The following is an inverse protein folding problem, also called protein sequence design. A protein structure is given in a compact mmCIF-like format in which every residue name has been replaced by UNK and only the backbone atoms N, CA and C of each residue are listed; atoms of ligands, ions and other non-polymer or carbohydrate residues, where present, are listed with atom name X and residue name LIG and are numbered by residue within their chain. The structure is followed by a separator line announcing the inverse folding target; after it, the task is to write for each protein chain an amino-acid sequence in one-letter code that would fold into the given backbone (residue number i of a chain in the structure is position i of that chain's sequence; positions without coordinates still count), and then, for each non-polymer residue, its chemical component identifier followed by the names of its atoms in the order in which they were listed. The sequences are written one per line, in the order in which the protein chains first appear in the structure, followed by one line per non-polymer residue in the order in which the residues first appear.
data_IF_380626231436
#
_entry.id   IF_380626231436
#
_cell.length_a   1.000
_cell.length_b   1.000
_cell.length_c   1.000
_cell.angle_alpha   90.00
_cell.angle_beta   90.00
_cell.angle_gamma   90.00
#
_symmetry.space_group_name_H-M   'P 1'
#
loop_
_entity.id
_entity.type
_entity.pdbx_description
1 polymer ?
#
# COMPACT_ATOMS: atom_id res chain seq x y z
N UNK A 1 9.66 -10.86 1.15
CA UNK A 1 8.53 -11.68 1.20
C UNK A 1 8.46 -11.95 2.46
N UNK A 2 7.54 -11.46 3.41
CA UNK A 2 6.87 -11.98 4.72
C UNK A 2 5.62 -12.75 4.55
N UNK A 3 5.65 -13.57 5.67
CA UNK A 3 4.72 -14.74 5.80
C UNK A 3 3.73 -14.36 7.29
N UNK A 4 2.51 -14.69 7.34
CA UNK A 4 1.49 -14.97 8.07
C UNK A 4 0.36 -15.73 7.97
N UNK A 5 -0.08 -16.55 9.01
CA UNK A 5 -1.10 -17.55 8.96
C UNK A 5 -2.24 -17.35 9.70
N UNK A 6 -3.30 -16.83 9.13
CA UNK A 6 -4.88 -16.74 9.29
C UNK A 6 -5.90 -17.32 9.25
N UNK A 7 -6.34 -17.80 10.65
CA UNK A 7 -7.59 -18.96 11.02
C UNK A 7 -8.63 -17.95 11.15
N UNK A 8 -9.89 -18.37 10.34
CA UNK A 8 -11.19 -17.36 10.17
C UNK A 8 -12.21 -17.76 9.92
N UNK A 9 -12.31 -19.15 10.02
CA UNK A 9 -13.89 -19.87 9.70
C UNK A 9 -12.85 -21.06 8.72
N UNK A 10 -13.97 -21.07 8.26
CA UNK A 10 -14.00 -22.11 6.68
C UNK A 10 -13.22 -21.44 5.49
N UNK A 11 -11.81 -22.34 5.82
CA UNK A 11 -10.44 -21.23 4.46
C UNK A 11 -10.85 -21.39 3.38
N UNK A 12 -11.83 -21.76 2.70
CA UNK A 12 -12.08 -21.65 1.21
C UNK A 12 -12.34 -20.68 0.82
N UNK A 13 -13.43 -19.84 1.67
CA UNK A 13 -13.96 -18.34 1.82
C UNK A 13 -12.57 -17.61 1.76
N UNK A 14 -11.78 -18.06 2.74
CA UNK A 14 -10.89 -16.83 3.95
C UNK A 14 -9.50 -16.80 2.68
N UNK A 15 -9.13 -17.93 1.91
CA UNK A 15 -8.13 -18.01 1.34
C UNK A 15 -8.42 -17.59 -0.28
N UNK A 16 -9.88 -17.29 -0.88
CA UNK A 16 -10.02 -16.62 -2.13
C UNK A 16 -10.05 -15.74 -1.65
N UNK A 17 -10.69 -14.92 -0.38
CA UNK A 17 -10.71 -13.12 -0.03
C UNK A 17 -9.28 -12.91 0.16
N UNK A 18 -8.55 -13.51 0.84
CA UNK A 18 -7.19 -12.85 0.47
C UNK A 18 -5.94 -12.99 -0.35
N UNK A 19 -6.27 -13.87 -1.21
CA UNK A 19 -5.69 -13.99 -2.34
C UNK A 19 -6.06 -13.07 -3.36
N UNK A 20 -7.30 -12.21 -3.02
CA UNK A 20 -7.79 -11.44 -3.97
C UNK A 20 -6.78 -10.17 -3.72
N UNK A 21 -6.26 -9.56 -2.52
CA UNK A 21 -5.42 -8.54 -2.19
C UNK A 21 -4.65 -8.59 -2.50
N UNK A 22 -3.98 -6.94 -3.13
CA UNK A 22 -3.15 -7.05 -3.82
C UNK A 22 -1.71 -6.58 -3.28
N UNK A 23 -1.09 -7.18 -3.39
CA UNK A 23 0.33 -7.53 -2.54
C UNK A 23 0.53 -8.67 -1.92
N UNK A 24 -0.47 -9.71 -2.07
CA UNK A 24 -0.27 -11.15 -1.54
C UNK A 24 -0.06 -11.92 -2.61
N UNK A 25 1.06 -12.58 -2.48
CA UNK A 25 1.46 -13.01 -3.86
C UNK A 25 1.09 -14.38 -4.33
N UNK A 26 1.38 -15.54 -2.84
CA UNK A 26 1.00 -16.86 -2.74
C UNK A 26 0.11 -16.99 -1.07
N UNK A 27 -0.92 -17.98 -1.79
CA UNK A 27 -1.75 -18.30 -0.49
C UNK A 27 -1.77 -20.14 -0.72
N UNK A 28 -1.91 -20.68 1.01
CA UNK A 28 -2.08 -22.11 0.89
C UNK A 28 -2.62 -22.42 2.45
N UNK A 29 -3.91 -23.28 1.73
CA UNK A 29 -4.78 -23.56 2.86
C UNK A 29 -3.90 -25.28 3.56
N UNK A 30 -4.51 -25.05 5.19
CA UNK A 30 -3.91 -26.14 6.14
C UNK A 30 -4.54 -26.03 7.22
N UNK A 31 -3.88 -27.36 8.06
CA UNK A 31 -4.65 -27.24 9.38
C UNK A 31 -3.02 -26.74 10.64
N UNK A 32 -3.61 -25.83 11.14
CA UNK A 32 -2.44 -25.25 12.46
C UNK A 32 -2.67 -25.24 13.68
N UNK A 33 -1.61 -25.35 14.57
CA UNK A 33 -1.59 -25.54 16.11
C UNK A 33 -2.23 -26.22 16.69
N UNK A 34 -2.23 -27.79 16.13
CA UNK A 34 -3.07 -28.58 16.71
C UNK A 34 -2.22 -29.54 17.36
N UNK A 35 -2.41 -30.63 18.42
CA UNK A 35 -1.88 -31.47 19.32
C UNK A 35 -1.28 -32.79 18.28
N UNK A 36 -2.02 -33.19 17.09
CA UNK A 36 -1.35 -34.29 16.27
C UNK A 36 -0.57 -33.87 14.77
N UNK A 37 -0.09 -34.80 14.40
CA UNK A 37 0.98 -34.72 13.34
C UNK A 37 0.62 -34.89 11.98
N UNK A 38 -0.30 -33.92 10.77
CA UNK A 38 -0.56 -34.45 9.68
C UNK A 38 -2.00 -34.90 9.72
N UNK A 39 -2.71 -33.20 10.35
CA UNK A 39 -3.88 -34.51 10.25
C UNK A 39 -4.85 -34.27 9.10
N UNK A 40 -5.70 -35.50 8.86
CA UNK A 40 -6.52 -35.20 7.19
C UNK A 40 -7.93 -34.83 7.73
N UNK A 41 -8.73 -34.01 6.88
CA UNK A 41 -9.90 -33.31 6.83
C UNK A 41 -10.81 -33.54 7.60
N UNK A 42 -11.13 -35.13 7.40
CA UNK A 42 -11.63 -36.24 8.37
C UNK A 42 -11.74 -35.70 9.97
N UNK A 43 -10.40 -36.02 10.24
CA UNK A 43 -10.07 -35.49 11.65
C UNK A 43 -10.17 -34.32 12.71
N UNK A 44 -10.10 -33.39 11.11
CA UNK A 44 -10.28 -31.83 11.65
C UNK A 44 -11.80 -31.64 12.10
N UNK A 45 -12.50 -32.15 11.03
CA UNK A 45 -13.37 -31.88 11.40
C UNK A 45 -14.11 -32.82 12.90
N UNK A 46 -13.71 -33.57 12.99
CA UNK A 46 -13.68 -34.88 14.55
C UNK A 46 -13.00 -34.10 15.42
N UNK A 47 -12.28 -32.84 15.21
CA UNK A 47 -12.21 -32.13 16.62
C UNK A 47 -10.68 -32.46 16.99
N UNK A 48 -9.96 -32.49 16.16
CA UNK A 48 -8.53 -32.51 16.28
C UNK A 48 -8.22 -32.07 17.31
N UNK A 49 -8.76 -30.56 17.25
CA UNK A 49 -7.68 -29.47 18.02
C UNK A 49 -7.16 -28.17 17.13
N UNK A 50 -7.02 -28.78 15.92
CA UNK A 50 -6.50 -27.40 14.53
C UNK A 50 -7.08 -27.05 14.23
N UNK A 51 -6.84 -25.73 13.94
CA UNK A 51 -7.00 -24.64 13.28
C UNK A 51 -7.17 -25.28 11.78
N UNK A 52 -8.65 -24.57 10.77
CA UNK A 52 -8.19 -23.96 9.18
C UNK A 52 -8.00 -22.62 9.72
N UNK A 53 -6.53 -22.61 8.41
CA UNK A 53 -5.89 -21.47 8.80
C UNK A 53 -5.56 -21.47 7.18
N UNK A 54 -5.34 -20.37 6.67
CA UNK A 54 -4.40 -20.23 5.14
C UNK A 54 -3.32 -19.36 5.81
N UNK A 55 -2.58 -20.02 4.87
CA UNK A 55 -0.64 -19.07 4.75
C UNK A 55 -0.89 -18.28 3.79
N UNK A 56 -0.14 -16.91 4.27
CA UNK A 56 0.08 -15.93 3.27
C UNK A 56 1.54 -15.17 3.29
N UNK A 57 1.84 -15.50 2.25
CA UNK A 57 3.35 -14.54 1.52
C UNK A 57 2.80 -13.61 0.64
N UNK A 58 3.44 -12.71 1.56
CA UNK A 58 3.26 -10.85 0.43
C UNK A 58 4.10 -10.40 0.89
N UNK A 59 4.28 -8.97 -0.31
CA UNK A 59 5.19 -8.46 -0.66
C UNK A 59 5.18 -7.02 0.43
N UNK A 60 5.65 -7.17 1.89
CA UNK A 60 5.47 -5.49 2.72
C UNK A 60 5.42 -4.44 2.09
N UNK A 61 6.22 -4.46 0.70
CA UNK A 61 6.49 -3.11 0.00
C UNK A 61 5.08 -2.71 -0.68
N UNK A 62 3.86 -3.87 -1.22
CA UNK A 62 3.08 -3.55 -1.46
C UNK A 62 1.39 -3.54 -0.78
N UNK A 63 1.58 -4.57 0.42
CA UNK A 63 1.23 -4.23 1.16
C UNK A 63 1.36 -4.76 2.77
N UNK A 64 1.18 -3.80 4.10
CA UNK A 64 1.63 -3.83 5.20
C UNK A 64 0.90 -4.60 5.92
N UNK A 65 1.46 -5.32 7.30
CA UNK A 65 0.78 -6.84 7.88
C UNK A 65 -0.45 -5.76 8.49
N UNK A 66 -0.24 -4.10 9.07
CA UNK A 66 -1.47 -3.77 10.01
C UNK A 66 -2.31 -3.35 8.39
N UNK A 67 -2.12 -3.77 7.38
CA UNK A 67 -3.19 -3.53 6.44
C UNK A 67 -3.94 -4.54 6.34
N UNK A 68 -2.96 -5.62 6.39
CA UNK A 68 -3.66 -7.16 5.73
C UNK A 68 -4.38 -7.54 7.16
N UNK A 69 -3.89 -7.17 8.23
CA UNK A 69 -5.23 -7.88 9.15
C UNK A 69 -6.14 -6.93 9.36
N UNK A 70 -6.61 -5.77 9.22
CA UNK A 70 -7.65 -4.67 9.06
C UNK A 70 -8.72 -5.49 8.10
N UNK A 71 -8.08 -5.88 6.62
CA UNK A 71 -8.95 -7.12 5.60
C UNK A 71 -9.15 -7.88 6.54
N UNK A 72 -8.29 -8.60 6.58
CA UNK A 72 -9.06 -10.25 8.08
C UNK A 72 -10.33 -9.90 9.02
N UNK A 73 -10.52 -8.75 9.85
CA UNK A 73 -10.86 -8.03 10.45
C UNK A 73 -12.33 -8.08 9.86
N UNK A 74 -12.23 -7.35 8.65
CA UNK A 74 -13.38 -6.85 7.86
C UNK A 74 -13.87 -7.99 7.57
N UNK A 75 -12.81 -9.55 7.04
CA UNK A 75 -13.69 -10.68 6.68
C UNK A 75 -14.49 -11.66 7.71
N UNK A 76 -14.19 -11.25 8.89
CA UNK A 76 -14.44 -12.29 9.97
C UNK A 76 -15.87 -11.32 10.92
N UNK A 77 -16.55 -12.47 11.78
CA UNK A 77 -16.72 -12.12 12.98
C UNK A 77 -15.56 -11.77 13.93
N UNK A 78 -15.25 -11.09 14.31
CA UNK A 78 -14.26 -10.86 15.52
C UNK A 78 -14.44 -11.50 17.22
N UNK A 79 -15.47 -11.29 17.34
CA UNK A 79 -15.94 -11.74 18.79
C UNK A 79 -16.11 -13.00 18.74
N UNK A 80 -16.85 -13.96 17.93
CA UNK A 80 -17.27 -15.70 17.64
C UNK A 80 -16.47 -16.30 18.40
N UNK A 81 -16.36 -17.57 18.96
CA UNK A 81 -15.58 -18.35 19.79
C UNK A 81 -15.78 -19.44 18.94
N UNK A 82 -15.13 -19.89 18.62
CA UNK A 82 -15.26 -21.59 17.72
C UNK A 82 -16.10 -21.09 16.75
N UNK A 83 -16.07 -20.58 15.83
CA UNK A 83 -17.22 -20.50 14.80
C UNK A 83 -17.46 -19.03 13.75
N UNK A 84 -17.78 -19.09 12.60
CA UNK A 84 -17.65 -18.00 11.62
C UNK A 84 -18.89 -18.46 10.78
N UNK A 85 -19.83 -17.41 10.58
CA UNK A 85 -21.03 -17.90 9.49
C UNK A 85 -21.78 -18.79 10.31
N UNK A 86 -21.94 -19.86 9.17
CA UNK A 86 -22.80 -20.98 9.75
C UNK A 86 -21.92 -22.11 10.31
N UNK A 87 -20.52 -22.17 10.12
CA UNK A 87 -19.56 -23.49 10.37
C UNK A 87 -19.29 -22.90 11.73
N UNK A 88 -19.31 -24.15 12.82
CA UNK A 88 -19.29 -24.19 14.38
C UNK A 88 -18.05 -25.48 14.02
N UNK A 89 -17.37 -24.99 15.61
CA UNK A 89 -16.30 -25.82 15.67
C UNK A 89 -14.93 -25.48 16.23
N UNK A 90 -14.08 -25.99 16.66
CA UNK A 90 -12.62 -25.02 17.07
C UNK A 90 -11.98 -25.45 16.38
N UNK A 91 -12.19 -25.92 14.99
CA UNK A 91 -11.69 -25.70 13.68
C UNK A 91 -11.54 -24.42 12.95
N UNK A 92 -13.07 -23.78 13.18
CA UNK A 92 -13.40 -22.69 13.01
C UNK A 92 -12.97 -21.37 13.56
N UNK A 93 -12.56 -21.61 14.61
CA UNK A 93 -11.98 -20.59 15.62
C UNK A 93 -11.05 -19.43 14.87
N UNK A 94 -10.92 -18.20 15.49
CA UNK A 94 -10.39 -16.87 14.59
C UNK A 94 -8.86 -17.28 15.66
N UNK A 95 -7.87 -16.99 14.72
CA UNK A 95 -6.25 -17.08 15.14
C UNK A 95 -5.51 -16.09 14.34
N UNK A 96 -4.49 -15.56 14.91
CA UNK A 96 -3.40 -14.96 13.57
C UNK A 96 -1.99 -16.10 14.57
N UNK A 97 -1.48 -16.66 13.75
CA UNK A 97 -0.27 -17.03 13.94
C UNK A 97 1.18 -16.79 13.49
N UNK A 98 1.85 -16.29 13.98
CA UNK A 98 3.43 -15.42 13.51
C UNK A 98 4.43 -16.52 13.68
N UNK A 99 5.37 -16.66 12.84
CA UNK A 99 6.99 -17.32 12.38
C UNK A 99 7.55 -16.34 13.41
N UNK A 100 7.58 -14.94 12.90
CA UNK A 100 8.87 -13.69 13.12
C UNK A 100 7.98 -13.15 14.63
N UNK A 101 9.21 -12.84 15.97
CA UNK A 101 8.69 -12.18 17.00
C UNK A 101 8.18 -10.72 16.61
N UNK A 102 8.84 -9.99 15.65
CA UNK A 102 9.34 -8.95 15.20
C UNK A 102 8.00 -8.24 14.95
N UNK A 103 6.65 -9.47 14.55
CA UNK A 103 5.64 -9.15 13.98
C UNK A 103 4.54 -8.86 14.89
N UNK A 104 4.66 -9.61 16.76
CA UNK A 104 3.74 -9.09 17.29
C UNK A 104 3.73 -8.33 18.19
N UNK A 105 4.20 -6.77 18.51
CA UNK A 105 4.01 -5.33 18.50
C UNK A 105 2.71 -5.06 17.29
N UNK A 106 2.96 -4.74 15.78
CA UNK A 106 2.06 -4.68 15.20
C UNK A 106 0.30 -5.59 15.16
N UNK A 107 0.38 -6.64 15.20
CA UNK A 107 -0.80 -7.61 15.53
C UNK A 107 -1.11 -7.16 16.75
N UNK A 108 -0.51 -7.08 17.62
CA UNK A 108 -0.95 -6.54 19.00
C UNK A 108 -1.91 -4.87 18.81
N UNK A 109 -0.71 -3.86 18.32
CA UNK A 109 -1.60 -2.85 18.05
C UNK A 109 -2.79 -2.83 17.28
N UNK A 110 -2.75 -3.11 15.78
CA UNK A 110 -4.21 -3.65 15.29
C UNK A 110 -5.09 -4.09 15.81
N UNK A 111 -5.01 -5.84 17.04
CA UNK A 111 -6.11 -6.05 17.82
C UNK A 111 -6.41 -5.01 19.16
N UNK A 112 -5.67 -4.06 19.70
CA UNK A 112 -6.30 -3.23 20.75
C UNK A 112 -7.09 -2.45 19.73
N UNK A 113 -6.58 -1.85 18.10
CA UNK A 113 -7.56 -0.88 17.72
C UNK A 113 -8.61 -1.28 17.13
N UNK A 114 -8.50 -3.04 16.80
CA UNK A 114 -9.92 -2.98 16.56
C UNK A 114 -10.69 -3.51 18.26
N UNK A 115 -10.07 -3.76 19.38
CA UNK A 115 -10.93 -3.82 20.37
C UNK A 115 -11.72 -2.25 20.42
N UNK A 116 -11.16 -1.52 20.64
CA UNK A 116 -12.00 0.09 20.83
C UNK A 116 -13.14 0.15 19.63
N UNK A 117 -13.69 -0.34 19.04
CA UNK A 117 -14.45 -0.56 17.66
C UNK A 117 -15.72 -1.33 18.57
N UNK A 118 -15.62 -2.42 19.31
CA UNK A 118 -15.56 -3.05 19.46
C UNK A 118 -16.26 -3.32 21.01
N UNK A 119 -17.67 -3.76 21.31
CA UNK A 119 -18.58 -3.62 22.82
C UNK A 119 -17.79 -5.12 23.59
N UNK A 120 -18.16 -6.21 22.84
CA UNK A 120 -17.45 -7.49 23.15
C UNK A 120 -16.09 -7.69 23.09
N UNK A 121 -15.40 -8.51 24.02
CA UNK A 121 -14.01 -9.22 23.80
C UNK A 121 -13.53 -9.51 22.36
N UNK A 122 -12.86 -9.25 21.97
CA UNK A 122 -12.05 -9.74 20.68
C UNK A 122 -11.54 -11.27 21.27
N UNK A 123 -12.23 -11.97 20.41
CA UNK A 123 -12.10 -13.79 20.70
C UNK A 123 -11.05 -14.19 19.30
N UNK A 124 -10.34 -13.28 19.10
CA UNK A 124 -9.27 -13.59 17.71
C UNK A 124 -7.84 -14.17 18.90
N UNK A 125 -7.70 -15.37 19.26
CA UNK A 125 -6.43 -15.36 19.55
C UNK A 125 -5.08 -15.63 18.20
N UNK A 126 -3.52 -14.68 19.44
CA UNK A 126 -2.61 -14.16 18.95
C UNK A 126 -1.63 -15.54 19.81
N UNK A 127 -1.01 -15.80 18.82
CA UNK A 127 -0.02 -16.77 19.29
C UNK A 127 1.03 -17.45 18.59
N UNK A 128 2.47 -17.76 18.33
CA UNK A 128 3.40 -18.31 17.62
C UNK A 128 2.43 -19.43 17.00
N UNK A 129 3.10 -19.50 15.26
CA UNK A 129 2.55 -20.58 14.82
C UNK A 129 3.73 -21.91 15.62
N UNK A 130 2.75 -23.04 15.90
CA UNK A 130 3.97 -24.10 16.07
C UNK A 130 3.68 -25.35 14.96
N UNK A 131 3.02 -25.45 14.20
CA UNK A 131 2.87 -26.37 13.62
C UNK A 131 1.59 -26.06 12.32
N UNK A 132 2.30 -26.38 10.98
CA UNK A 132 1.46 -26.18 9.92
C UNK A 132 1.08 -27.22 8.77
N UNK A 133 -0.32 -27.95 8.85
CA UNK A 133 0.01 -29.12 7.84
C UNK A 133 -0.95 -28.57 6.38
N UNK A 134 -0.37 -28.73 4.95
CA UNK A 134 -1.13 -28.23 3.93
C UNK A 134 -2.34 -28.77 4.25
N UNK A 135 -3.36 -28.47 3.31
CA UNK A 135 -4.47 -29.33 3.10
C UNK A 135 -4.60 -30.15 2.23
N UNK A 136 -5.24 -30.96 1.86
CA UNK A 136 -5.47 -32.08 0.30
C UNK A 136 -5.46 -30.82 -0.57
N UNK A 137 -5.51 -31.40 -1.86
CA UNK A 137 -5.46 -30.44 -3.00
C UNK A 137 -7.05 -30.03 -3.76
N UNK A 138 -7.63 -30.78 -3.45
CA UNK A 138 -9.10 -30.55 -3.40
C UNK A 138 -9.58 -29.37 -2.71
N UNK A 139 -8.86 -28.61 -1.57
CA UNK A 139 -9.07 -27.85 -1.02
C UNK A 139 -8.19 -26.60 -1.19
N UNK A 140 -7.33 -27.02 -1.55
CA UNK A 140 -5.90 -25.75 -2.15
C UNK A 140 -7.33 -25.05 -3.85
N UNK A 141 -7.28 -23.65 -3.57
CA UNK A 141 -8.09 -22.48 -4.47
C UNK A 141 -9.56 -23.34 -4.49
N UNK A 142 -10.48 -23.81 -3.83
CA UNK A 142 -11.43 -24.44 -4.01
C UNK A 142 -12.27 -23.69 -4.32
N UNK A 143 -12.73 -22.24 -4.13
CA UNK A 143 -13.31 -21.44 -4.73
C UNK A 143 -13.03 -20.69 -6.38
N UNK A 144 -12.07 -21.07 -6.40
CA UNK A 144 -11.14 -20.76 -7.81
C UNK A 144 -11.98 -21.70 -9.16
N UNK A 145 -11.58 -23.19 -8.19
CA UNK A 145 -11.59 -24.51 -8.70
C UNK A 145 -13.33 -24.76 -9.19
N UNK A 146 -14.49 -23.85 -7.93
CA UNK A 146 -15.66 -24.40 -7.84
C UNK A 146 -15.92 -22.79 -7.09
N UNK A 147 -16.77 -21.89 -8.34
CA UNK A 147 -16.86 -20.63 -8.04
C UNK A 147 -18.43 -20.12 -7.46
N UNK A 148 -19.53 -21.69 -7.88
CA UNK A 148 -20.69 -21.61 -7.07
C UNK A 148 -20.43 -22.16 -5.70
N UNK A 149 -19.45 -22.69 -5.22
CA UNK A 149 -18.97 -23.58 -3.99
C UNK A 149 -19.49 -22.27 -2.69
N UNK A 150 -19.23 -22.74 -1.66
CA UNK A 150 -20.17 -22.48 0.00
C UNK A 150 -18.63 -21.37 0.34
N UNK A 151 -18.85 -20.47 0.46
CA UNK A 151 -18.22 -19.34 1.09
C UNK A 151 -19.36 -18.75 1.86
N UNK A 152 -19.11 -17.97 3.56
CA UNK A 152 -19.43 -17.39 4.22
C UNK A 152 -19.14 -15.85 3.74
N UNK A 153 -18.39 -15.46 3.23
CA UNK A 153 -17.57 -14.26 3.06
C UNK A 153 -18.36 -13.86 2.07
N UNK A 154 -19.28 -12.68 2.04
CA UNK A 154 -19.90 -12.06 0.73
C UNK A 154 -19.06 -11.94 -0.32
N UNK A 155 -19.25 -12.02 -1.56
CA UNK A 155 -18.82 -11.50 -3.03
C UNK A 155 -18.45 -9.85 -2.86
N UNK A 156 -19.08 -9.32 -2.51
CA UNK A 156 -19.00 -7.89 -2.32
C UNK A 156 -17.98 -7.45 -1.24
N UNK A 157 -17.39 -8.37 0.27
CA UNK A 157 -16.58 -7.77 0.67
C UNK A 157 -14.88 -8.62 0.14
N UNK A 158 -15.18 -9.40 -0.66
CA UNK A 158 -14.02 -10.21 -1.70
C UNK A 158 -13.52 -9.24 -2.94
N UNK A 159 -14.22 -8.67 -3.55
CA UNK A 159 -14.44 -7.17 -4.25
C UNK A 159 -13.91 -6.46 -3.62
N UNK A 160 -14.05 -5.92 -2.51
CA UNK A 160 -13.24 -4.73 -1.92
C UNK A 160 -12.16 -4.61 -1.27
N UNK A 161 -11.93 -5.97 -0.79
CA UNK A 161 -11.11 -6.87 -0.50
C UNK A 161 -9.15 -6.19 -1.93
N UNK A 162 -9.97 -6.82 -2.86
CA UNK A 162 -9.45 -7.06 -4.18
C UNK A 162 -8.83 -5.07 -4.68
N UNK A 163 -10.12 -4.65 -4.46
CA UNK A 163 -9.96 -3.03 -4.78
C UNK A 163 -9.02 -2.05 -3.64
N UNK A 164 -8.77 -2.86 -2.29
CA UNK A 164 -7.99 -2.49 -1.30
C UNK A 164 -6.31 -1.84 -1.79
N UNK A 165 -6.51 -0.49 -1.22
CA UNK A 165 -5.08 0.01 -1.47
C UNK A 165 -4.37 -0.11 0.08
N UNK A 166 -3.29 0.06 0.58
CA UNK A 166 -2.47 0.54 1.73
C UNK A 166 -2.21 1.44 1.78
N UNK A 167 -3.27 2.57 2.88
CA UNK A 167 -3.33 4.19 2.67
C UNK A 167 -1.79 4.23 3.50
N UNK A 168 -1.01 3.30 3.45
CA UNK A 168 0.09 3.73 4.48
C UNK A 168 1.34 3.83 3.41
N UNK A 169 1.27 2.98 2.15
CA UNK A 169 2.09 2.94 1.79
C UNK A 169 1.96 3.58 0.28
N UNK A 170 0.49 4.35 0.35
CA UNK A 170 0.13 5.39 -0.68
C UNK A 170 1.50 5.89 -1.02
N UNK A 171 1.72 6.38 -2.68
CA UNK A 171 3.11 7.04 -2.51
C UNK A 171 4.46 6.36 -2.76
N UNK A 172 4.56 5.22 -2.21
CA UNK A 172 5.43 4.52 -1.97
C UNK A 172 6.70 4.51 -3.16
N UNK A 173 8.11 4.35 -3.03
CA UNK A 173 8.83 4.86 -4.23
C UNK A 173 8.99 3.55 -5.00
N UNK A 174 8.39 3.57 -5.68
CA UNK A 174 8.64 1.68 -6.53
C UNK A 174 10.35 1.43 -6.94
N UNK A 175 11.19 0.40 -6.90
CA UNK A 175 12.13 -0.15 -6.75
C UNK A 175 12.62 0.26 -8.51
N UNK A 176 13.87 0.10 -8.38
CA UNK A 176 14.91 0.89 -9.33
C UNK A 176 14.71 0.32 -10.65
N UNK A 177 14.21 -1.20 -10.62
CA UNK A 177 13.99 -2.05 -12.25
C UNK A 177 12.62 -1.90 -12.50
N UNK A 178 12.00 -1.72 -11.59
CA UNK A 178 10.23 -0.58 -11.91
C UNK A 178 9.73 0.43 -12.63
N UNK A 179 10.97 1.03 -11.85
CA UNK A 179 11.11 2.57 -12.49
C UNK A 179 11.72 2.53 -14.09
N UNK A 180 12.48 1.64 -14.60
CA UNK A 180 13.49 1.92 -15.36
C UNK A 180 12.34 1.28 -16.07
N UNK A 181 10.97 0.45 -16.43
CA UNK A 181 10.12 -0.12 -17.19
C UNK A 181 9.25 0.75 -17.44
N UNK A 182 8.72 1.65 -16.30
CA UNK A 182 7.64 2.46 -16.66
C UNK A 182 7.97 4.37 -16.71
N UNK A 183 9.25 4.62 -16.25
CA UNK A 183 9.71 5.95 -16.51
C UNK A 183 10.33 5.90 -18.32
N UNK A 184 10.24 7.15 -18.81
CA UNK A 184 11.13 7.62 -20.14
C UNK A 184 12.42 7.46 -19.78
N UNK A 185 13.38 7.49 -20.53
CA UNK A 185 14.75 7.89 -20.24
C UNK A 185 15.41 8.99 -19.43
N UNK A 186 14.69 10.22 -19.92
CA UNK A 186 14.39 11.77 -19.70
C UNK A 186 14.02 11.46 -18.64
N UNK A 187 12.62 11.12 -17.62
CA UNK A 187 12.38 11.31 -16.54
C UNK A 187 12.88 9.79 -15.16
N UNK A 188 13.51 8.92 -16.14
CA UNK A 188 14.50 8.31 -15.44
C UNK A 188 15.87 9.10 -14.91
N UNK A 189 16.43 9.63 -15.91
CA UNK A 189 17.78 10.31 -15.90
C UNK A 189 17.55 11.62 -14.56
N UNK A 190 16.73 12.03 -14.86
CA UNK A 190 16.08 13.28 -13.83
C UNK A 190 15.87 12.84 -12.62
N UNK A 191 14.90 11.93 -12.51
CA UNK A 191 14.23 11.64 -11.13
C UNK A 191 15.75 10.99 -10.47
N UNK A 192 16.75 10.10 -11.05
CA UNK A 192 17.69 8.75 -10.55
C UNK A 192 18.57 9.06 -10.67
N UNK A 193 19.11 9.96 -11.51
CA UNK A 193 20.30 10.55 -11.87
C UNK A 193 21.01 11.90 -11.75
N UNK A 194 20.21 12.34 -11.05
CA UNK A 194 20.00 13.98 -11.01
C UNK A 194 20.19 14.75 -12.15
N UNK A 195 20.08 14.69 -13.38
CA UNK A 195 19.87 15.06 -14.83
C UNK A 195 18.88 16.26 -14.87
N UNK A 196 19.17 17.00 -15.59
CA UNK A 196 18.15 18.51 -15.64
C UNK A 196 17.86 18.68 -17.33
N UNK A 197 16.42 18.52 -17.58
CA UNK A 197 15.97 18.42 -19.22
C UNK A 197 16.28 19.41 -19.76
N UNK A 198 16.47 19.85 -21.06
CA UNK A 198 16.57 21.09 -21.97
C UNK A 198 15.58 22.12 -21.14
N UNK A 199 15.85 23.44 -21.23
CA UNK A 199 14.98 24.81 -20.75
C UNK A 199 14.26 24.46 -22.13
N UNK A 200 13.04 25.43 -21.83
CA UNK A 200 11.58 25.98 -23.09
C UNK A 200 11.43 24.44 -23.84
N UNK A 201 12.15 23.39 -23.97
CA UNK A 201 11.49 21.88 -24.45
C UNK A 201 10.69 21.12 -23.39
N UNK A 202 10.39 21.53 -22.89
CA UNK A 202 9.78 20.59 -21.74
C UNK A 202 8.29 20.55 -21.72
N UNK A 203 7.34 19.56 -21.25
CA UNK A 203 6.17 19.79 -21.22
C UNK A 203 5.40 20.76 -20.58
N UNK A 204 5.81 20.86 -19.13
CA UNK A 204 5.00 22.10 -18.16
C UNK A 204 6.03 23.64 -17.89
N UNK A 205 6.34 24.45 -18.68
CA UNK A 205 7.34 25.20 -18.50
C UNK A 205 6.37 26.25 -19.16
N UNK A 206 5.59 26.19 -19.60
CA UNK A 206 4.42 27.56 -20.45
C UNK A 206 2.83 27.01 -19.65
N UNK A 207 3.09 25.54 -19.01
CA UNK A 207 1.47 25.39 -18.63
C UNK A 207 1.00 26.12 -17.57
N UNK A 208 -0.52 26.33 -18.00
CA UNK A 208 -1.24 27.45 -16.57
C UNK A 208 -2.38 26.56 -16.27
N UNK A 209 -2.63 25.60 -16.92
CA UNK A 209 -4.18 24.64 -16.53
C UNK A 209 -3.78 24.43 -15.08
N UNK A 210 -5.43 24.94 -14.68
CA UNK A 210 -5.63 24.52 -12.70
C UNK A 210 -5.82 22.68 -13.00
N UNK A 211 -4.79 22.58 -11.88
CA UNK A 211 -4.32 21.23 -11.98
C UNK A 211 -3.63 20.74 -10.52
N UNK A 212 -3.05 19.37 -10.49
CA UNK A 212 -1.57 19.44 -8.95
C UNK A 212 -0.73 18.80 -10.49
N UNK A 213 0.74 18.84 -9.78
CA UNK A 213 1.67 18.44 -10.58
C UNK A 213 2.19 17.23 -8.66
N UNK A 214 1.88 16.44 -9.56
CA UNK A 214 2.29 14.79 -8.62
C UNK A 214 3.90 14.35 -8.97
N UNK A 215 4.45 14.12 -8.47
CA UNK A 215 6.29 13.10 -8.03
C UNK A 215 5.57 12.15 -9.04
N UNK A 216 6.21 11.58 -10.65
CA UNK A 216 6.41 11.09 -11.67
C UNK A 216 6.87 9.76 -11.19
N UNK A 217 7.56 9.74 -10.16
CA UNK A 217 7.78 8.23 -9.51
C UNK A 217 7.10 7.60 -8.60
N UNK A 218 6.14 8.39 -7.73
CA UNK A 218 5.27 8.34 -6.32
C UNK A 218 3.85 8.52 -6.49
N UNK A 219 4.07 9.15 -7.37
CA UNK A 219 1.76 9.80 -7.78
C UNK A 219 1.56 10.93 -6.73
N UNK A 220 2.89 11.26 -5.36
CA UNK A 220 2.46 12.35 -4.31
C UNK A 220 2.63 12.90 -4.92
N UNK A 221 1.16 14.22 -4.38
CA UNK A 221 1.48 15.44 -4.81
C UNK A 221 1.89 16.27 -4.61
N UNK A 222 3.13 17.05 -5.24
CA UNK A 222 4.23 18.35 -4.64
C UNK A 222 3.39 19.67 -4.92
N UNK A 223 3.23 19.72 -6.14
CA UNK A 223 2.60 21.27 -6.11
C UNK A 223 1.13 21.80 -6.82
N UNK A 224 1.06 22.66 -6.33
CA UNK A 224 -0.45 23.20 -7.37
C UNK A 224 -0.65 23.97 -8.47
N UNK A 225 -1.05 24.35 -9.60
CA UNK A 225 -0.76 25.35 -10.54
C UNK A 225 -0.48 26.56 -9.68
N UNK A 226 -2.07 26.81 -8.88
CA UNK A 226 -2.00 28.13 -8.35
C UNK A 226 -0.95 28.75 -7.72
N UNK A 227 0.04 27.42 -7.71
CA UNK A 227 1.34 28.23 -6.76
C UNK A 227 2.87 28.06 -7.86
N UNK A 228 2.22 27.64 -9.04
CA UNK A 228 3.23 27.62 -10.44
C UNK A 228 3.06 29.57 -11.16
N UNK A 229 4.16 29.94 -11.36
CA UNK A 229 4.07 31.23 -12.22
C UNK A 229 5.77 31.25 -13.30
N UNK A 230 5.59 32.28 -14.05
CA UNK A 230 6.48 32.02 -15.10
C UNK A 230 7.70 32.98 -14.59
N UNK A 231 8.52 32.74 -14.37
CA UNK A 231 10.35 32.85 -14.28
C UNK A 231 10.92 33.13 -15.58
N UNK A 232 10.08 33.09 -16.53
CA UNK A 232 11.28 33.03 -17.89
C UNK A 232 12.69 32.53 -17.40
N UNK A 233 12.78 31.20 -16.90
CA UNK A 233 13.85 30.25 -16.73
C UNK A 233 13.95 29.12 -17.53
N UNK A 234 13.24 28.24 -17.96
CA UNK A 234 12.60 27.48 -19.04
C UNK A 234 12.27 26.27 -18.48
N UNK A 235 11.90 26.33 -17.22
CA UNK A 235 11.42 25.25 -16.40
C UNK A 235 9.96 25.65 -15.33
N UNK A 236 9.30 24.74 -15.41
CA UNK A 236 8.22 24.86 -14.11
C UNK A 236 8.59 25.41 -13.09
N UNK A 237 8.01 26.56 -13.16
CA UNK A 237 8.67 27.60 -11.16
C UNK A 237 7.63 27.21 -10.78
N UNK A 238 8.00 27.74 -9.42
CA UNK A 238 6.57 26.86 -8.05
C UNK A 238 6.85 28.12 -7.05
N UNK A 239 6.33 28.52 -6.37
CA UNK A 239 6.91 29.41 -5.55
C UNK A 239 6.46 28.96 -3.62
N UNK A 240 6.41 27.83 -3.79
CA UNK A 240 6.33 26.66 -2.87
C UNK A 240 5.70 25.14 -3.07
N UNK A 241 6.00 24.04 -2.29
CA UNK A 241 5.53 22.66 -2.42
C UNK A 241 3.93 22.86 -1.47
N UNK A 242 3.29 21.97 -1.99
CA UNK A 242 2.08 21.76 -0.95
C UNK A 242 1.76 21.78 0.42
N UNK A 243 3.35 21.00 0.92
CA UNK A 243 3.94 21.33 2.48
C UNK A 243 5.33 20.92 2.09
N UNK A 244 5.70 21.64 3.27
CA UNK A 244 7.13 21.34 3.07
C UNK A 244 7.80 19.89 3.64
N UNK A 245 6.52 19.45 3.71
CA UNK A 245 7.24 18.26 4.48
C UNK A 245 7.17 17.09 3.64
N UNK A 246 6.70 16.88 2.10
CA UNK A 246 6.42 16.44 1.17
C UNK A 246 8.22 16.43 0.57
N UNK A 247 8.86 17.82 0.54
CA UNK A 247 10.42 17.70 0.27
C UNK A 247 11.61 17.72 0.93
N UNK A 248 12.48 17.38 0.62
CA UNK A 248 13.99 17.35 0.94
C UNK A 248 14.66 18.49 0.49
N UNK A 249 15.90 19.13 1.28
CA UNK A 249 16.66 19.98 0.53
C UNK A 249 17.93 19.25 0.85
N UNK A 250 18.74 19.55 -0.61
CA UNK A 250 20.19 18.97 0.31
C UNK A 250 21.23 20.02 -1.11
N UNK A 251 22.82 20.07 -0.37
CA UNK A 251 23.56 20.64 -0.98
C UNK A 251 24.16 19.80 -1.72
N UNK A 252 24.35 20.95 -3.05
CA UNK A 252 24.60 20.83 -4.39
C UNK A 252 26.18 21.53 -4.71
N UNK A 253 27.19 20.91 -5.00
CA UNK A 253 28.24 21.46 -5.41
C UNK A 253 28.74 20.88 -6.75
N UNK A 254 27.93 20.68 -7.26
CA UNK A 254 27.84 20.49 -9.05
C UNK A 254 28.16 21.10 -9.77
N UNK A 255 28.65 21.51 -11.06
CA UNK A 255 28.99 22.33 -12.28
C UNK A 255 29.62 24.10 -11.10
N UNK A 256 30.38 23.45 -10.17
CA UNK A 256 31.63 24.49 -9.48
C UNK A 256 30.29 25.30 -8.81
N UNK A 257 28.85 25.18 -8.74
CA UNK A 257 28.34 26.31 -8.19
C UNK A 257 27.77 25.66 -7.17
N UNK A 258 27.45 26.72 -5.84
CA UNK A 258 26.15 25.96 -4.68
C UNK A 258 24.86 26.47 -4.82
N UNK A 259 24.14 24.98 -4.43
CA UNK A 259 22.59 25.20 -5.07
C UNK A 259 21.76 24.37 -3.89
N UNK A 260 20.77 24.75 -3.65
CA UNK A 260 20.12 23.78 -3.03
C UNK A 260 19.35 22.86 -3.86
N UNK A 261 19.56 21.59 -4.03
CA UNK A 261 19.06 20.32 -4.79
C UNK A 261 17.62 20.19 -3.86
N UNK A 262 16.55 20.12 -4.87
CA UNK A 262 15.10 19.29 -4.05
C UNK A 262 14.78 18.51 -4.55
N UNK A 263 14.54 17.20 -3.48
CA UNK A 263 13.96 16.22 -3.56
C UNK A 263 12.67 15.41 -3.39
N UNK A 264 12.12 14.68 -4.04
CA UNK A 264 10.40 14.15 -2.97
C UNK A 264 10.50 13.21 -1.81
N UNK A 265 9.76 13.73 -1.25
CA UNK A 265 10.34 13.14 0.16
C UNK A 265 10.28 11.55 0.26
N UNK A 266 8.85 10.89 -0.05
CA UNK A 266 8.59 9.65 0.11
C UNK A 266 9.66 9.14 -1.64
N UNK A 267 9.53 9.67 -2.72
CA UNK A 267 10.22 8.80 -3.86
C UNK A 267 11.79 9.25 -3.64
N UNK A 268 12.54 10.10 -3.26
CA UNK A 268 13.77 10.62 -3.02
C UNK A 268 13.89 10.84 -4.58
N UNK A 269 13.39 11.24 -5.64
CA UNK A 269 13.44 11.47 -6.53
C UNK A 269 14.16 13.28 -6.88
N UNK A 270 14.63 13.29 -7.94
CA UNK A 270 15.66 14.42 -7.78
C UNK A 270 14.27 15.31 -8.49
N UNK A 271 14.05 15.98 -8.19
CA UNK A 271 13.00 17.48 -8.88
C UNK A 271 13.43 18.33 -9.12
N UNK A 272 14.51 19.31 -8.67
CA UNK A 272 15.11 20.67 -9.44
C UNK A 272 16.02 20.94 -8.23
N UNK A 273 16.00 22.48 -8.32
CA UNK A 273 17.04 23.37 -7.23
C UNK A 273 15.60 24.29 -6.89
N UNK A 274 16.12 25.17 -5.60
CA UNK A 274 15.12 26.14 -5.03
C UNK A 274 15.88 27.27 -4.80
N UNK A 275 15.57 28.55 -5.41
CA UNK A 275 16.48 29.87 -5.50
C UNK A 275 15.57 31.21 -4.45
N UNK A 276 16.57 32.08 -3.98
CA UNK A 276 16.02 33.13 -3.38
C UNK A 276 15.21 34.18 -4.17
N UNK A 277 15.19 34.11 -5.31
CA UNK A 277 15.11 34.99 -6.49
C UNK A 277 13.09 34.91 -7.12
N UNK A 278 12.52 34.10 -6.51
CA UNK A 278 11.08 34.27 -6.13
C UNK A 278 10.54 35.05 -6.30
N UNK A 279 9.00 35.34 -6.46
CA UNK A 279 8.02 36.40 -6.19
C UNK A 279 7.98 37.09 -4.62
N UNK A 280 8.43 37.95 -4.06
CA UNK A 280 8.31 38.68 -2.78
C UNK A 280 7.08 38.39 -2.18
N UNK A 281 5.78 38.54 -2.49
CA UNK A 281 4.72 38.53 -1.95
C UNK A 281 4.24 36.85 -2.14
N UNK A 282 4.65 36.09 -2.84
CA UNK A 282 4.70 34.69 -2.31
C UNK A 282 5.71 33.94 -1.89
N UNK A 283 6.71 34.90 -1.12
CA UNK A 283 7.82 34.20 0.11
C UNK A 283 9.27 33.83 -0.44
N UNK A 284 8.80 34.44 -1.80
CA UNK A 284 10.59 35.00 -2.22
C UNK A 284 11.25 33.73 -2.72
N UNK A 285 10.87 32.15 -2.90
CA UNK A 285 11.42 31.34 -2.79
C UNK A 285 11.06 31.04 -4.79
N UNK A 286 11.48 30.42 -5.45
CA UNK A 286 11.33 29.82 -6.61
C UNK A 286 12.16 28.44 -6.57
N UNK A 287 11.33 27.14 -6.90
CA UNK A 287 11.42 26.26 -7.12
C UNK A 287 11.67 25.47 -8.72
N UNK A 288 12.39 25.78 -9.12
CA UNK A 288 12.61 25.52 -10.77
C UNK A 288 13.03 24.06 -10.48
N UNK A 289 12.06 23.24 -10.97
CA UNK A 289 11.61 21.57 -11.09
C UNK A 289 11.75 21.34 -12.62
N UNK A 290 12.31 20.44 -12.88
CA UNK A 290 12.17 19.22 -13.77
C UNK A 290 10.61 19.28 -14.46
N UNK A 291 10.18 19.39 -15.63
CA UNK A 291 8.86 18.62 -15.93
C UNK A 291 8.83 17.15 -15.92
N UNK A 292 9.87 16.51 -16.30
CA UNK A 292 10.64 15.08 -16.24
C UNK A 292 10.04 14.89 -14.99
N UNK A 293 10.28 15.17 -13.82
CA UNK A 293 10.55 14.59 -12.64
C UNK A 293 8.57 14.81 -11.98
N UNK A 294 7.99 15.33 -12.96
CA UNK A 294 6.27 15.61 -12.65
C UNK A 294 5.44 15.20 -13.64
N UNK A 295 4.08 14.72 -13.28
CA UNK A 295 2.64 13.85 -13.62
C UNK A 295 1.82 14.99 -13.78
N UNK A 296 1.64 16.01 -14.50
CA UNK A 296 0.37 16.84 -14.19
C UNK A 296 -1.30 16.43 -14.12
N UNK A 297 -2.38 16.72 -13.42
CA UNK A 297 -3.57 16.19 -13.32
C UNK A 297 -4.07 17.65 -13.36
N UNK A 298 -5.06 17.33 -14.53
CA UNK A 298 -6.06 18.22 -14.47
C UNK A 298 -7.16 18.32 -13.77
N UNK A 299 -7.82 19.66 -12.99
CA UNK A 299 -8.45 19.47 -12.20
C UNK A 299 -10.03 18.92 -12.35
N UNK A 300 -10.34 18.90 -13.79
CA UNK A 300 -11.33 17.61 -14.05
C UNK A 300 -11.24 16.58 -13.66
N UNK A 301 -10.13 16.21 -14.12
CA UNK A 301 -9.29 14.71 -13.67
C UNK A 301 -8.97 14.14 -12.22
N UNK A 302 -9.03 14.97 -11.10
CA UNK A 302 -8.30 14.67 -10.34
C UNK A 302 -9.50 13.88 -9.33
N UNK A 303 -10.32 14.07 -9.17
CA UNK A 303 -11.43 13.14 -8.22
C UNK A 303 -11.33 11.80 -8.86
N UNK A 304 -11.52 11.50 -10.20
CA UNK A 304 -11.15 10.30 -11.02
C UNK A 304 -10.19 9.54 -10.72
N UNK A 305 -8.96 10.18 -10.49
CA UNK A 305 -7.77 9.61 -10.07
C UNK A 305 -7.26 9.55 -8.85
N UNK A 306 -8.28 9.63 -8.27
CA UNK A 306 -8.26 9.24 -6.34
C UNK A 306 -7.44 11.00 -5.88
N UNK A 307 -7.77 11.90 -6.41
CA UNK A 307 -6.98 13.27 -5.59
C UNK A 307 -7.49 14.13 -5.72
N UNK A 308 -9.08 13.66 -5.18
CA UNK A 308 -10.17 14.50 -4.47
C UNK A 308 -9.91 15.26 -3.30
N UNK A 309 -9.42 14.59 -2.53
CA UNK A 309 -8.46 15.89 -1.43
C UNK A 309 -7.86 16.52 -1.68
N UNK A 310 -7.25 17.53 -2.65
CA UNK A 310 -6.88 18.09 -2.92
C UNK A 310 -7.80 19.39 -4.09
N UNK A 311 -8.74 18.92 -4.32
CA UNK A 311 -9.54 19.79 -5.54
C UNK A 311 -9.92 21.05 -4.94
N UNK A 312 -10.15 21.68 -3.70
CA UNK A 312 -9.88 22.97 -2.70
C UNK A 312 -8.49 23.80 -3.19
N UNK A 313 -7.30 22.71 -3.22
CA UNK A 313 -6.11 23.90 -3.38
C UNK A 313 -5.74 23.82 -4.49
N UNK A 314 -6.49 23.98 -5.62
CA UNK A 314 -6.27 24.14 -7.17
C UNK A 314 -7.41 25.32 -8.11
#
# INVERSE_FOLDING_TARGET
MAEIFLAGGCFWGMQKYISSVHGVTKTETGYANGPTESPTYEQVCGNSGHAETVRVEYDSKEVSLGFLLRLYFDAIDPTAVNGQGGDSGIQYRTGIYYTEESDLPVIRSEIDRLQKTLSNPVAIEVLPLANFYPAEEYHQEYLDKNPGGYCHISPAKIQKAAQASDPALRFSAPDAVTLKEKLTPMQFDVTQNAATEPPFENEYWDSERPGIYVDVTTGEPLFTAKDKFDSGCGWPSFSRPLSQELVTERRDMSHGMIRTEIRSKKGNAHLGHVFPDGPRERGGLRYCINSAALRFIPKEDMEKEGYGAWLERV
#
